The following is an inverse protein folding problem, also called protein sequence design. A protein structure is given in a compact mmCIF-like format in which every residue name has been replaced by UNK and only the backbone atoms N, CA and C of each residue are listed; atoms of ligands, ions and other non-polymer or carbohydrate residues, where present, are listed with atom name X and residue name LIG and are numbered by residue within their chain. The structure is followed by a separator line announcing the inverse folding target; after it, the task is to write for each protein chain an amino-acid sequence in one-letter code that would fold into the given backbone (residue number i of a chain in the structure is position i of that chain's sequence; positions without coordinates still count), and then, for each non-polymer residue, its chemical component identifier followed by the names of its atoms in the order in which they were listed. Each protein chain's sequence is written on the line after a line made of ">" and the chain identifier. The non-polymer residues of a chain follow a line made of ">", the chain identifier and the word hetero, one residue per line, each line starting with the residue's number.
data_IF_279133049370
#
_entry.id   IF_279133049370
#
_cell.length_a   1.000
_cell.length_b   1.000
_cell.length_c   1.000
_cell.angle_alpha   90.00
_cell.angle_beta   90.00
_cell.angle_gamma   90.00
#
_symmetry.space_group_name_H-M   'P 1'
#
loop_
_entity.id
_entity.type
_entity.pdbx_description
1 polymer ?
#
# COMPACT_ATOMS: atom_id res chain seq x y z
N UNK A 1 -11.06 10.62 10.37
CA UNK A 1 -9.64 11.91 10.19
C UNK A 1 -8.68 11.13 10.56
N UNK A 2 -7.52 11.17 8.90
CA UNK A 2 -6.23 10.63 8.88
C UNK A 2 -5.09 11.75 8.32
N UNK A 3 -4.17 12.14 9.24
CA UNK A 3 -3.18 12.54 8.99
C UNK A 3 -1.70 12.55 9.61
N UNK A 4 -0.34 12.33 9.09
CA UNK A 4 0.50 12.07 9.42
C UNK A 4 1.38 13.40 8.89
N UNK A 5 2.56 13.37 9.54
CA UNK A 5 3.69 14.22 9.24
C UNK A 5 4.80 13.68 8.64
N UNK A 6 4.95 13.21 7.17
CA UNK A 6 6.27 12.71 6.89
C UNK A 6 7.51 13.31 6.56
N UNK A 7 8.11 13.94 7.45
CA UNK A 7 8.88 14.67 7.83
C UNK A 7 10.51 13.99 7.97
N UNK A 8 10.07 13.29 8.01
CA UNK A 8 11.21 12.10 8.01
C UNK A 8 11.75 10.57 7.46
N UNK A 9 12.53 9.97 7.53
CA UNK A 9 12.98 8.63 6.79
C UNK A 9 11.98 7.63 7.68
N UNK A 10 11.82 8.01 8.85
CA UNK A 10 11.30 6.57 10.38
C UNK A 10 9.98 7.08 9.76
N UNK A 11 9.15 8.13 9.72
CA UNK A 11 7.61 8.43 9.78
C UNK A 11 7.34 8.29 8.51
N UNK A 12 7.98 8.48 6.89
CA UNK A 12 8.27 8.11 5.90
C UNK A 12 8.04 6.61 5.81
N UNK A 13 8.92 5.45 6.70
CA UNK A 13 9.05 4.27 6.20
C UNK A 13 7.71 3.36 7.15
N UNK A 14 7.46 4.03 8.23
CA UNK A 14 6.62 3.31 9.22
C UNK A 14 5.46 3.95 8.71
N UNK A 15 4.45 5.44 8.12
CA UNK A 15 3.68 5.39 7.12
C UNK A 15 3.13 4.43 6.12
N UNK A 16 4.10 3.75 5.28
CA UNK A 16 3.88 2.91 4.29
C UNK A 16 3.94 1.34 4.78
N UNK A 17 4.74 1.19 6.06
CA UNK A 17 4.34 -0.74 6.53
C UNK A 17 3.00 -0.34 7.51
N UNK A 18 2.33 0.44 7.71
CA UNK A 18 1.09 0.53 8.53
C UNK A 18 0.17 0.01 7.59
N UNK A 19 0.01 0.78 6.26
CA UNK A 19 -0.53 -0.39 5.10
C UNK A 19 -0.86 -1.37 5.03
N UNK A 20 -0.11 -2.10 5.53
CA UNK A 20 -0.53 -3.80 5.66
C UNK A 20 -1.17 -4.21 6.86
N UNK A 21 -0.89 -3.70 8.00
CA UNK A 21 -2.29 -3.76 8.77
C UNK A 21 -3.68 -4.27 8.40
N UNK A 22 -4.39 -5.15 9.36
CA UNK A 22 -5.29 -5.55 9.21
C UNK A 22 -6.54 -4.27 9.12
N UNK A 23 -6.21 -3.41 10.12
CA UNK A 23 -7.30 -1.91 9.92
C UNK A 23 -6.32 -0.58 9.79
N UNK A 24 -5.91 -0.49 8.51
CA UNK A 24 -4.52 0.71 8.31
C UNK A 24 -5.76 2.00 8.91
N UNK A 25 -4.55 2.60 9.83
CA UNK A 25 -5.37 4.05 9.97
C UNK A 25 -5.56 4.83 8.77
N UNK A 26 -4.51 4.73 7.43
CA UNK A 26 -5.06 5.22 6.41
C UNK A 26 -5.65 3.52 5.45
N UNK A 27 -7.07 4.52 4.62
CA UNK A 27 -7.30 3.85 3.63
C UNK A 27 -7.22 4.24 2.33
N UNK A 28 -7.11 3.11 1.28
CA UNK A 28 -6.22 3.61 0.31
C UNK A 28 -7.94 3.23 -0.55
N UNK A 29 -8.88 2.02 -0.18
CA UNK A 29 -9.99 1.82 -0.41
C UNK A 29 -11.66 2.39 -0.51
N UNK A 30 -11.02 3.45 0.52
CA UNK A 30 -12.33 4.37 0.94
C UNK A 30 -13.00 5.16 -0.36
N UNK A 31 -14.18 4.55 -0.57
CA UNK A 31 -14.76 5.07 -2.30
C UNK A 31 -15.51 6.19 -1.97
N UNK A 32 -15.77 7.12 -0.45
CA UNK A 32 -16.00 8.15 -0.58
C UNK A 32 -15.20 9.38 -0.77
N UNK A 33 -13.88 9.04 -0.48
CA UNK A 33 -12.45 9.77 -0.80
C UNK A 33 -11.04 9.24 -1.68
N UNK A 34 -11.48 9.06 -2.53
CA UNK A 34 -10.76 8.51 -3.73
C UNK A 34 -9.22 9.00 -3.97
N UNK A 35 -7.98 8.79 -4.28
CA UNK A 35 -6.85 9.08 -4.58
C UNK A 35 -7.17 9.13 -6.12
N UNK A 36 -6.47 9.83 -6.19
CA UNK A 36 -6.29 10.04 -8.33
C UNK A 36 -4.80 10.29 -8.76
N UNK A 37 -3.79 9.06 -9.11
CA UNK A 37 -2.71 8.93 -9.98
C UNK A 37 -2.51 8.90 -10.97
N UNK A 38 -1.52 8.79 -11.74
CA UNK A 38 -1.41 8.51 -12.91
C UNK A 38 -1.54 6.96 -13.16
N UNK A 39 -2.64 6.43 -13.83
CA UNK A 39 -2.63 4.71 -14.04
C UNK A 39 -1.37 3.92 -14.68
N UNK A 40 -0.99 3.26 -14.01
CA UNK A 40 0.11 2.61 -14.38
C UNK A 40 -0.81 1.08 -14.77
N UNK A 41 -0.51 0.79 -16.14
CA UNK A 41 -0.93 -0.17 -17.41
C UNK A 41 0.18 -0.92 -17.39
N UNK A 42 0.03 -1.97 -15.80
CA UNK A 42 1.06 -2.50 -15.74
C UNK A 42 0.31 -4.12 -15.60
N UNK A 43 0.97 -5.66 -15.87
CA UNK A 43 0.61 -6.60 -15.91
C UNK A 43 0.39 -6.81 -14.43
N UNK A 44 -0.72 -7.84 -14.55
CA UNK A 44 -1.21 -8.59 -12.94
C UNK A 44 0.27 -8.85 -12.36
N UNK A 45 -0.09 -8.89 -11.08
CA UNK A 45 0.98 -9.24 -10.15
C UNK A 45 1.25 -11.14 -10.43
N UNK A 46 2.08 -11.75 -10.38
CA UNK A 46 2.41 -13.11 -10.47
C UNK A 46 2.87 -13.68 -9.00
N UNK A 47 2.43 -14.46 -8.42
CA UNK A 47 3.07 -15.46 -7.10
C UNK A 47 2.92 -16.86 -7.62
N UNK A 48 4.50 -16.78 -7.43
CA UNK A 48 4.58 -18.56 -7.20
C UNK A 48 4.49 -19.37 -5.66
N UNK A 49 5.34 -20.14 -5.46
CA UNK A 49 5.39 -20.83 -3.90
C UNK A 49 6.03 -20.18 -3.11
N UNK A 50 5.10 -19.56 -2.13
CA UNK A 50 5.23 -18.12 -1.43
C UNK A 50 4.27 -18.52 0.37
N UNK A 51 4.95 -17.61 1.25
CA UNK A 51 4.10 -17.87 2.22
C UNK A 51 4.13 -16.04 2.69
N UNK A 52 3.04 -15.51 2.59
CA UNK A 52 2.81 -14.12 2.69
C UNK A 52 1.87 -13.68 3.53
N UNK A 53 2.54 -12.48 4.53
CA UNK A 53 1.75 -12.51 5.80
C UNK A 53 1.91 -11.02 5.97
N UNK A 54 0.83 -9.84 5.71
CA UNK A 54 0.26 -8.60 6.25
C UNK A 54 1.16 -8.09 5.35
N UNK A 55 0.93 -8.12 3.67
CA UNK A 55 1.89 -7.77 2.50
C UNK A 55 0.69 -7.11 1.77
N UNK A 56 1.47 -6.12 1.28
CA UNK A 56 0.51 -5.30 -0.10
C UNK A 56 1.36 -5.61 -1.36
N UNK A 57 0.75 -6.31 -2.48
CA UNK A 57 1.70 -6.50 -3.35
C UNK A 57 1.41 -5.41 -4.69
N UNK A 58 2.14 -4.68 -5.71
CA UNK A 58 1.93 -3.59 -6.87
C UNK A 58 1.52 -4.47 -7.59
N UNK A 59 0.94 -4.13 -8.47
CA UNK A 59 0.48 -4.53 -10.17
C UNK A 59 1.85 -5.02 -11.02
N UNK A 60 2.60 -5.63 -11.99
CA UNK A 60 3.61 -6.02 -12.44
C UNK A 60 4.94 -6.78 -11.73
N UNK A 61 4.75 -7.06 -10.00
CA UNK A 61 5.65 -7.85 -9.40
C UNK A 61 5.15 -9.06 -9.45
N UNK A 62 6.55 -9.71 -10.04
CA UNK A 62 6.99 -11.48 -9.66
C UNK A 62 7.42 -12.09 -8.59
N UNK A 63 6.74 -12.28 -7.45
CA UNK A 63 7.05 -13.16 -6.61
C UNK A 63 7.67 -14.55 -6.29
#
# INVERSE_FOLDING_TARGET
>A
DYWEDIGTVRSFFEANLQLTDDFPAFDFYEEGHPIYNYPDLLPTAKLGDCSLNRTTIASGCMV
#
